data_IF_449180729627
#
_entry.id   IF_449180729627
#
_cell.length_a   1.000
_cell.length_b   1.000
_cell.length_c   1.000
_cell.angle_alpha   90.00
_cell.angle_beta   90.00
_cell.angle_gamma   90.00
#
_symmetry.space_group_name_H-M   'P 1'
#
loop_
_entity.id
_entity.type
_entity.pdbx_description
1 polymer ?
#
# COMPACT_ATOMS: atom_id res chain seq x y z
N UNK A 1 5.97 25.95 -6.99
CA UNK A 1 6.53 25.05 -7.22
C UNK A 1 5.59 23.81 -8.08
N UNK A 2 4.16 24.35 -7.64
CA UNK A 2 3.15 23.94 -8.71
C UNK A 2 3.18 24.18 -10.22
N UNK A 3 3.98 25.65 -10.36
CA UNK A 3 4.36 26.43 -11.67
C UNK A 3 5.21 25.17 -12.57
N UNK A 4 6.24 24.46 -12.15
CA UNK A 4 6.95 23.57 -12.78
C UNK A 4 5.92 22.23 -13.59
N UNK A 5 4.81 22.10 -12.64
CA UNK A 5 4.26 21.17 -12.83
C UNK A 5 2.88 21.27 -14.07
N UNK A 6 3.40 22.49 -15.09
CA UNK A 6 2.29 23.20 -15.75
C UNK A 6 3.55 23.31 -16.69
N UNK A 7 4.82 22.87 -16.90
CA UNK A 7 5.97 22.77 -17.67
C UNK A 7 5.99 21.70 -17.76
N UNK A 8 6.34 20.72 -19.56
CA UNK A 8 7.00 19.86 -19.69
C UNK A 8 7.21 19.70 -21.22
N UNK A 9 7.92 18.29 -21.37
CA UNK A 9 7.84 18.06 -22.82
C UNK A 9 6.67 17.35 -24.13
N UNK A 10 6.51 17.55 -25.51
CA UNK A 10 5.30 17.11 -25.32
C UNK A 10 5.05 15.65 -25.66
N UNK A 11 6.08 15.09 -24.44
CA UNK A 11 6.06 13.42 -24.10
C UNK A 11 5.53 13.47 -22.54
N UNK A 12 5.53 14.71 -21.64
CA UNK A 12 5.22 14.74 -20.75
C UNK A 12 3.62 14.68 -20.68
N UNK A 13 3.46 16.01 -21.77
CA UNK A 13 1.97 16.43 -21.85
C UNK A 13 0.82 15.15 -22.52
N UNK A 14 1.66 14.27 -23.59
CA UNK A 14 0.94 13.32 -23.85
C UNK A 14 0.81 12.09 -23.21
N UNK A 15 1.30 11.88 -21.90
CA UNK A 15 1.69 11.15 -20.44
C UNK A 15 0.20 11.94 -19.48
N UNK A 16 0.17 13.04 -19.45
CA UNK A 16 -0.74 13.78 -18.86
C UNK A 16 -2.19 13.47 -19.76
N UNK A 17 -2.65 13.67 -20.55
CA UNK A 17 -3.50 13.23 -21.36
C UNK A 17 -4.09 12.10 -21.26
N UNK A 18 -3.46 10.80 -21.56
CA UNK A 18 -3.22 9.48 -20.96
C UNK A 18 -4.15 9.31 -19.84
N UNK A 19 -3.07 9.78 -18.49
CA UNK A 19 -3.63 9.60 -17.50
C UNK A 19 -5.42 10.50 -17.08
N UNK A 20 -5.23 11.52 -18.13
CA UNK A 20 -6.50 12.28 -17.52
C UNK A 20 -7.79 11.54 -18.59
N UNK A 21 -7.25 10.44 -19.93
CA UNK A 21 -8.19 9.98 -20.34
C UNK A 21 -8.83 8.54 -19.29
N UNK A 22 -8.10 8.39 -18.75
CA UNK A 22 -7.90 7.25 -17.32
C UNK A 22 -8.90 7.33 -16.55
N UNK A 23 -9.02 8.41 -16.07
CA UNK A 23 -9.55 9.34 -14.64
C UNK A 23 -11.15 9.55 -15.73
N UNK A 24 -10.99 9.96 -16.84
CA UNK A 24 -12.32 10.66 -17.36
C UNK A 24 -13.54 9.62 -17.57
N UNK A 25 -12.49 8.65 -18.27
CA UNK A 25 -13.65 7.13 -17.92
C UNK A 25 -13.83 6.04 -16.72
N UNK A 26 -12.63 6.19 -16.00
CA UNK A 26 -13.31 5.93 -14.32
C UNK A 26 -14.26 6.75 -13.72
N UNK A 27 -14.53 7.88 -14.10
CA UNK A 27 -14.95 8.93 -13.14
C UNK A 27 -16.73 8.51 -14.25
N UNK A 28 -16.85 8.04 -15.47
CA UNK A 28 -17.98 7.86 -16.14
C UNK A 28 -18.54 6.93 -15.78
N UNK A 29 -17.93 5.50 -15.77
CA UNK A 29 -18.03 4.35 -15.18
C UNK A 29 -18.63 4.65 -13.47
N UNK A 30 -18.04 5.64 -12.48
CA UNK A 30 -18.35 5.75 -11.66
C UNK A 30 -19.59 6.93 -11.78
N UNK A 31 -19.92 7.56 -12.60
CA UNK A 31 -21.30 7.95 -12.89
C UNK A 31 -22.47 6.68 -13.13
N UNK A 32 -22.01 6.10 -13.84
CA UNK A 32 -23.38 4.79 -14.26
C UNK A 32 -23.57 4.25 -12.94
N UNK A 33 -22.32 3.81 -11.87
CA UNK A 33 -22.21 3.32 -10.64
C UNK A 33 -23.06 3.82 -9.43
N UNK A 34 -23.01 5.36 -9.94
CA UNK A 34 -23.65 6.51 -8.93
C UNK A 34 -25.54 6.47 -9.36
N UNK A 35 -25.96 5.93 -10.48
CA UNK A 35 -27.17 5.75 -10.57
C UNK A 35 -27.40 4.53 -10.37
N UNK A 36 -26.96 3.58 -10.59
CA UNK A 36 -27.51 2.04 -10.90
C UNK A 36 -27.43 1.72 -9.24
N UNK A 37 -26.20 1.88 -8.45
CA UNK A 37 -25.88 1.38 -7.34
C UNK A 37 -24.72 0.20 -7.55
N UNK A 38 -24.04 -0.09 -6.26
CA UNK A 38 -23.03 -1.13 -6.38
C UNK A 38 -23.35 -2.63 -7.26
N UNK A 39 -24.62 -2.42 -7.54
CA UNK A 39 -24.61 -3.55 -8.36
C UNK A 39 -23.97 -4.31 -9.49
N UNK A 40 -23.36 -3.27 -10.23
CA UNK A 40 -22.53 -3.24 -11.46
C UNK A 40 -21.29 -3.36 -11.23
N UNK A 41 -20.97 -3.97 -10.02
CA UNK A 41 -19.52 -4.28 -9.43
C UNK A 41 -19.16 -6.03 -9.37
N UNK A 42 -20.19 -6.86 -9.69
CA UNK A 42 -20.58 -7.99 -9.32
C UNK A 42 -20.08 -8.31 -7.87
N UNK A 43 -20.56 -7.57 -6.69
CA UNK A 43 -20.34 -7.72 -5.15
C UNK A 43 -21.58 -8.27 -4.67
N UNK A 44 -22.03 -9.27 -4.00
CA UNK A 44 -23.57 -10.30 -3.73
C UNK A 44 -23.89 -9.76 -2.17
N UNK A 45 -24.74 -9.66 -1.82
CA UNK A 45 -24.87 -9.87 -0.16
C UNK A 45 -23.93 -10.60 1.01
N UNK A 46 -23.15 -11.79 0.51
CA UNK A 46 -22.54 -12.26 1.21
C UNK A 46 -21.16 -12.03 0.91
N UNK A 47 -20.83 -11.20 -0.11
CA UNK A 47 -19.58 -11.16 -0.82
C UNK A 47 -19.63 -9.50 -0.93
N UNK A 48 -20.11 -8.76 0.42
CA UNK A 48 -20.36 -7.31 0.13
C UNK A 48 -18.51 -6.57 -0.23
N UNK A 49 -17.41 -6.65 0.24
CA UNK A 49 -16.14 -6.44 0.11
C UNK A 49 -16.08 -6.68 -1.35
N UNK A 50 -15.12 -6.48 -2.51
CA UNK A 50 -14.86 -6.61 -3.89
C UNK A 50 -13.40 -5.87 -3.97
N UNK A 51 -13.10 -5.46 -5.38
CA UNK A 51 -12.05 -5.11 -5.78
C UNK A 51 -11.98 -3.58 -5.20
N UNK A 52 -13.31 -3.03 -5.07
CA UNK A 52 -12.61 -1.40 -4.63
C UNK A 52 -11.90 -1.87 -3.03
N UNK A 53 -12.30 -2.27 -1.71
CA UNK A 53 -11.66 -2.63 -0.44
C UNK A 53 -10.15 -3.65 -0.34
N UNK A 54 -10.61 -3.93 -1.36
CA UNK A 54 -9.05 -5.13 -1.96
C UNK A 54 -7.88 -3.73 -2.43
N UNK A 55 -8.52 -3.15 -3.58
CA UNK A 55 -7.51 -2.32 -3.92
C UNK A 55 -6.96 -1.31 -3.05
N UNK A 56 -7.65 -1.26 -2.24
CA UNK A 56 -7.82 0.24 -0.81
C UNK A 56 -6.32 -0.34 -0.02
N UNK A 57 -6.99 -1.84 0.39
CA UNK A 57 -5.81 -2.26 1.26
C UNK A 57 -4.68 -2.60 0.70
N UNK A 58 -4.45 -2.86 -0.40
CA UNK A 58 -3.04 -3.13 -1.28
C UNK A 58 -2.23 -1.70 -1.14
N UNK A 59 -3.33 -0.33 -1.17
CA UNK A 59 -2.50 0.72 -1.64
C UNK A 59 -1.89 1.16 -0.46
N UNK A 60 -2.67 0.83 0.58
CA UNK A 60 -2.65 0.91 1.97
C UNK A 60 -1.38 0.73 2.28
N UNK A 61 -0.98 -0.65 2.11
CA UNK A 61 0.58 -1.28 1.68
C UNK A 61 1.26 -0.09 1.19
N UNK A 62 1.07 -0.11 -0.28
CA UNK A 62 1.85 0.69 -0.92
C UNK A 62 2.41 2.05 -0.15
N UNK A 63 1.95 2.70 0.46
CA UNK A 63 2.01 3.68 1.35
C UNK A 63 3.11 3.85 2.66
N UNK A 64 3.37 2.54 3.12
CA UNK A 64 4.56 1.97 3.47
C UNK A 64 5.40 2.41 3.21
N UNK A 65 5.44 2.55 1.95
CA UNK A 65 7.15 3.04 1.13
C UNK A 65 7.66 4.77 1.84
N UNK A 66 6.82 5.39 2.36
CA UNK A 66 6.71 6.41 2.32
C UNK A 66 8.02 6.49 4.10
N UNK A 67 7.29 5.41 5.06
CA UNK A 67 7.76 5.31 6.37
C UNK A 67 9.08 4.43 6.41
N UNK A 68 9.11 3.39 5.23
CA UNK A 68 10.43 2.54 4.75
C UNK A 68 11.47 3.31 4.30
N UNK A 69 11.87 4.49 3.89
CA UNK A 69 12.88 5.39 3.57
C UNK A 69 12.81 6.85 5.25
N UNK A 70 11.74 7.24 5.75
CA UNK A 70 11.85 8.12 7.00
C UNK A 70 12.33 7.28 7.79
N UNK A 71 12.46 5.99 8.11
CA UNK A 71 12.67 5.20 9.16
C UNK A 71 14.47 5.20 9.50
N UNK A 72 14.66 4.67 7.88
CA UNK A 72 16.49 4.98 8.01
C UNK A 72 17.04 6.26 8.15
N UNK A 73 16.36 7.47 7.48
CA UNK A 73 16.93 8.87 7.68
C UNK A 73 17.15 9.58 8.83
N UNK A 74 16.08 9.27 9.46
CA UNK A 74 15.56 9.92 10.54
C UNK A 74 15.88 9.49 12.01
N UNK A 75 15.93 8.16 11.79
CA UNK A 75 15.81 7.03 13.38
C UNK A 75 17.20 7.01 13.53
N UNK A 76 18.32 6.53 12.04
CA UNK A 76 19.62 5.76 11.71
C UNK A 76 20.73 6.92 11.57
N UNK A 77 20.10 8.36 11.13
CA UNK A 77 20.97 9.03 10.39
C UNK A 77 21.47 8.77 9.44
N UNK A 78 20.86 7.80 8.31
CA UNK A 78 21.33 7.71 7.06
C UNK A 78 21.10 8.98 6.10
N UNK A 79 22.14 9.60 6.15
CA UNK A 79 21.56 10.81 4.84
C UNK A 79 21.31 10.61 3.48
N UNK A 80 21.85 9.08 3.16
CA UNK A 80 22.01 8.72 2.10
C UNK A 80 20.57 8.78 1.50
N UNK A 81 19.32 8.57 2.35
CA UNK A 81 18.19 8.60 2.04
C UNK A 81 17.34 9.94 1.68
N UNK A 82 17.78 10.94 2.25
CA UNK A 82 17.02 12.35 2.02
C UNK A 82 16.34 12.40 0.59
N UNK A 83 16.68 12.61 -0.13
CA UNK A 83 16.09 12.32 -1.88
C UNK A 83 15.09 11.12 -1.86
N UNK A 84 15.31 10.38 -1.73
CA UNK A 84 14.61 9.07 -1.78
C UNK A 84 13.12 9.10 -0.89
N UNK A 85 13.15 9.46 0.64
CA UNK A 85 12.78 10.03 1.21
C UNK A 85 11.25 10.66 0.87
N UNK A 86 11.63 11.92 -0.20
CA UNK A 86 10.89 12.75 -1.16
C UNK A 86 9.70 11.87 -1.85
N UNK A 87 10.60 11.23 -2.64
CA UNK A 87 9.65 10.48 -3.38
C UNK A 87 8.91 9.48 -2.44
N UNK A 88 9.39 8.77 -1.54
CA UNK A 88 8.19 7.53 -0.90
C UNK A 88 7.19 8.38 -0.01
N UNK A 89 7.34 9.64 0.10
CA UNK A 89 6.06 11.00 1.12
C UNK A 89 5.62 10.88 0.20
N UNK A 90 5.33 11.59 -1.16
CA UNK A 90 4.52 11.18 -2.30
C UNK A 90 4.33 10.25 -3.26
N UNK A 91 4.50 9.34 -2.91
CA UNK A 91 4.05 8.15 -3.36
C UNK A 91 3.26 7.97 -2.16
N UNK A 92 3.30 7.58 -0.94
CA UNK A 92 2.57 7.72 0.15
C UNK A 92 1.10 9.12 0.05
N UNK A 93 1.53 9.73 -0.60
CA UNK A 93 0.20 10.72 -0.81
C UNK A 93 -0.64 10.85 -2.22
N UNK A 94 -0.34 9.73 -2.82
CA UNK A 94 -0.62 9.27 -4.07
C UNK A 94 -1.56 8.11 -3.62
N UNK A 95 -0.66 7.29 -3.25
CA UNK A 95 -1.30 5.67 -2.53
C UNK A 95 -2.62 6.49 -1.13
N UNK A 96 -2.49 6.83 -0.70
CA UNK A 96 -3.32 7.03 0.32
C UNK A 96 -4.40 7.80 0.15
N UNK A 97 -4.41 8.83 -1.13
CA UNK A 97 -5.20 9.53 -2.18
C UNK A 97 -6.33 8.63 -2.59
N UNK A 98 -5.75 7.39 -3.34
CA UNK A 98 -6.65 6.54 -3.82
C UNK A 98 -7.33 5.72 -3.16
N UNK A 99 -6.85 5.57 -1.83
CA UNK A 99 -7.05 4.55 -0.53
C UNK A 99 -8.82 5.19 -0.70
N UNK A 100 -9.01 6.75 0.06
CA UNK A 100 -10.13 7.20 0.16
C UNK A 100 -10.60 7.76 -0.78
N UNK A 101 -10.85 7.63 -2.19
CA UNK A 101 -11.16 7.35 -3.12
C UNK A 101 -11.96 5.96 -3.33
N UNK A 102 -11.34 5.01 -3.34
CA UNK A 102 -11.49 3.65 -2.99
C UNK A 102 -13.17 3.82 -2.26
N UNK A 103 -12.95 3.73 -0.71
CA UNK A 103 -13.62 3.89 0.06
C UNK A 103 -15.23 4.91 -0.20
N UNK A 104 -14.57 5.81 -0.79
CA UNK A 104 -15.79 7.16 -0.91
C UNK A 104 -16.62 6.34 -2.00
N UNK A 105 -16.16 5.49 -3.28
CA UNK A 105 -16.92 4.95 -4.67
C UNK A 105 -17.34 3.97 -3.70
N UNK A 106 -16.55 3.18 -2.92
CA UNK A 106 -17.48 1.68 -2.29
C UNK A 106 -18.60 2.15 -1.37
N UNK A 107 -18.40 3.52 -0.81
CA UNK A 107 -19.65 3.89 0.16
C UNK A 107 -21.03 4.16 -0.87
N UNK A 108 -21.97 3.01 -0.94
CA UNK A 108 -23.78 3.56 -1.19
C UNK A 108 -24.44 4.61 -1.50
N UNK A 109 -23.52 5.48 -0.72
CA UNK A 109 -24.68 6.72 -0.55
C UNK A 109 -23.34 7.78 -0.19
N UNK A 110 -22.73 8.36 -0.82
CA UNK A 110 -22.03 9.32 -0.80
C UNK A 110 -22.28 10.33 0.10
N UNK A 111 -23.19 11.09 -0.24
CA UNK A 111 -23.49 12.01 0.37
C UNK A 111 -23.43 12.06 1.75
N UNK A 112 -23.81 10.71 2.53
CA UNK A 112 -23.77 10.66 3.79
C UNK A 112 -22.15 10.00 4.25
N UNK A 113 -21.32 10.33 3.72
CA UNK A 113 -19.58 10.08 4.54
C UNK A 113 -19.96 11.43 5.07
N UNK A 114 -20.05 12.64 5.02
CA UNK A 114 -20.01 13.47 6.27
C UNK A 114 -20.27 13.44 7.04
N UNK A 115 -20.85 12.69 7.51
CA UNK A 115 -21.95 11.43 8.78
C UNK A 115 -20.57 11.05 9.43
N UNK A 116 -19.67 10.37 8.63
CA UNK A 116 -18.71 10.34 9.88
C UNK A 116 -18.09 11.18 10.86
N UNK A 117 -17.34 12.47 10.59
CA UNK A 117 -17.26 13.61 10.82
C UNK A 117 -17.95 13.87 11.90
N UNK A 118 -19.64 14.47 11.32
CA UNK A 118 -20.59 15.10 11.79
C UNK A 118 -21.05 14.54 13.22
N UNK A 119 -21.14 13.04 12.83
CA UNK A 119 -21.45 12.12 13.94
C UNK A 119 -20.18 10.86 14.70
N UNK A 120 -19.24 11.50 15.09
CA UNK A 120 -17.86 10.29 15.29
C UNK A 120 -18.46 9.41 16.34
N UNK A 121 -18.01 7.88 15.84
CA UNK A 121 -18.40 6.58 16.29
C UNK A 121 -17.19 6.19 16.78
N UNK A 122 -16.24 6.22 18.23
CA UNK A 122 -15.02 6.15 18.13
C UNK A 122 -14.83 4.49 18.64
N UNK A 123 -16.16 3.64 18.39
CA UNK A 123 -16.35 2.35 19.18
C UNK A 123 -16.19 1.43 17.36
N UNK A 124 -16.53 2.07 16.77
CA UNK A 124 -15.97 1.65 14.95
C UNK A 124 -15.00 2.27 14.78
N UNK A 125 -14.16 0.60 13.86
CA UNK A 125 -12.74 0.40 13.17
C UNK A 125 -12.63 1.56 12.43
N UNK A 126 -14.18 1.52 11.24
CA UNK A 126 -14.00 2.51 10.19
C UNK A 126 -13.98 4.05 10.67
N UNK A 127 -14.15 4.23 11.48
CA UNK A 127 -14.06 5.68 12.23
C UNK A 127 -12.44 6.06 12.52
N UNK A 128 -12.12 4.89 13.23
CA UNK A 128 -10.49 5.10 13.40
C UNK A 128 -9.64 5.31 11.79
N UNK A 129 -9.65 4.24 11.01
CA UNK A 129 -9.30 3.90 9.83
C UNK A 129 -9.60 6.04 9.37
N UNK A 130 -10.96 6.06 8.62
CA UNK A 130 -10.88 7.04 8.57
C UNK A 130 -9.57 8.46 9.24
N UNK A 131 -9.70 8.36 10.62
CA UNK A 131 -8.69 8.88 11.14
C UNK A 131 -7.26 8.89 10.77
N UNK A 132 -6.96 7.75 11.00
CA UNK A 132 -5.02 7.60 10.86
C UNK A 132 -4.94 7.85 8.94
N UNK A 133 -5.99 7.25 8.63
CA UNK A 133 -5.36 7.65 6.47
C UNK A 133 -5.56 9.25 6.44
N UNK A 134 -6.26 10.21 7.31
CA UNK A 134 -6.54 11.39 6.37
C UNK A 134 -5.65 12.57 7.62
N UNK A 135 -5.44 11.85 8.66
CA UNK A 135 -3.73 12.69 9.73
C UNK A 135 -2.59 12.09 8.90
N UNK A 136 -2.58 10.74 8.47
CA UNK A 136 -1.07 10.26 8.01
C UNK A 136 -1.06 11.32 6.35
N UNK A 137 -2.62 11.63 5.77
CA UNK A 137 -2.31 12.06 4.27
C UNK A 137 -1.64 13.31 4.52
N UNK A 138 -2.53 14.34 5.68
CA UNK A 138 -1.96 15.77 6.25
C UNK A 138 -0.34 15.55 6.03
N UNK A 139 -0.11 14.74 7.34
CA UNK A 139 1.79 14.57 7.71
C UNK A 139 2.53 14.66 6.59
N UNK A 140 2.10 13.61 5.55
CA UNK A 140 2.78 13.52 4.23
C UNK A 140 3.05 14.59 3.31
N UNK A 141 1.87 15.60 3.54
CA UNK A 141 1.86 16.35 2.11
C UNK A 141 2.55 17.79 2.92
N UNK A 142 2.12 17.97 4.32
CA UNK A 142 3.34 18.56 4.97
C UNK A 142 4.51 18.65 5.24
N UNK A 143 5.08 17.41 5.64
CA UNK A 143 6.29 16.85 5.30
C UNK A 143 7.06 17.20 4.19
N UNK A 144 6.60 16.08 3.34
CA UNK A 144 7.03 16.07 1.93
C UNK A 144 7.05 17.19 1.51
N UNK A 145 5.65 18.37 1.23
CA UNK A 145 6.01 19.84 1.08
C UNK A 145 7.14 20.14 1.45
N UNK A 146 7.41 20.69 2.48
CA UNK A 146 8.32 21.36 3.47
C UNK A 146 9.46 20.78 2.72
N UNK A 147 10.27 19.42 3.05
CA UNK A 147 11.25 19.07 2.74
C UNK A 147 11.66 19.15 1.45
N UNK A 148 10.89 19.01 0.81
CA UNK A 148 11.17 19.13 -0.92
C UNK A 148 11.48 20.44 -1.35
N UNK A 149 10.90 21.73 -0.51
CA UNK A 149 10.97 23.14 -1.33
C UNK A 149 12.00 23.40 -0.62
N UNK A 150 12.83 23.06 0.57
CA UNK A 150 14.21 23.07 1.34
C UNK A 150 15.00 22.13 0.35
N UNK A 151 14.88 21.27 0.21
CA UNK A 151 15.63 20.55 -0.99
C UNK A 151 15.68 21.23 -1.95
N UNK A 152 15.14 21.75 -2.54
CA UNK A 152 15.31 22.66 -3.71
C UNK A 152 16.29 24.12 -3.79
N UNK A 153 15.97 24.44 -2.28
CA UNK A 153 16.76 25.22 -2.02
C UNK A 153 18.49 25.31 -1.65
N UNK A 154 18.33 23.81 -1.37
CA UNK A 154 19.86 24.08 -0.74
C UNK A 154 20.13 24.09 0.35
N UNK A 155 18.96 24.45 1.38
CA UNK A 155 18.48 24.60 2.36
C UNK A 155 18.02 23.27 3.35
N UNK A 156 18.31 23.30 4.92
CA UNK A 156 17.54 22.41 5.71
C UNK A 156 16.04 22.66 5.88
N UNK A 157 15.43 21.99 5.68
CA UNK A 157 13.84 22.22 6.22
C UNK A 157 13.93 22.90 7.95
N UNK A 158 12.62 23.79 8.26
CA UNK A 158 12.54 24.62 9.33
C UNK A 158 12.42 23.45 10.17
N UNK A 159 12.74 23.59 11.01
CA UNK A 159 12.89 22.78 12.77
C UNK A 159 11.40 22.17 13.20
N UNK A 160 10.57 22.93 12.71
CA UNK A 160 8.87 22.57 13.25
C UNK A 160 8.35 21.76 12.37
N UNK A 161 9.47 21.03 11.09
CA UNK A 161 8.73 19.61 10.87
C UNK A 161 9.56 18.84 11.10
N UNK A 162 10.64 18.43 12.25
CA UNK A 162 10.96 17.69 12.62
C UNK A 162 10.05 16.63 13.77
N UNK A 163 9.26 17.75 14.55
CA UNK A 163 8.24 16.52 15.28
C UNK A 163 7.30 16.34 14.90
N UNK A 164 6.98 16.51 13.44
CA UNK A 164 5.82 15.95 12.63
C UNK A 164 6.27 14.99 11.77
N UNK A 165 7.50 15.05 11.75
CA UNK A 165 8.42 13.25 10.99
C UNK A 165 8.28 12.23 11.72
N UNK A 166 8.89 12.66 13.42
CA UNK A 166 8.58 11.95 14.47
C UNK A 166 7.42 11.37 14.70
N UNK A 167 6.07 12.03 14.51
CA UNK A 167 4.42 11.90 14.74
C UNK A 167 4.65 10.73 13.58
N UNK A 168 4.91 11.25 12.02
CA UNK A 168 4.15 10.49 11.26
C UNK A 168 5.13 8.85 11.22
N UNK A 169 5.84 8.46 11.93
CA UNK A 169 6.42 7.45 12.05
C UNK A 169 5.51 6.04 12.93
N UNK A 170 4.97 6.65 14.07
CA UNK A 170 3.98 5.40 14.45
C UNK A 170 2.38 5.87 13.89
N UNK A 171 2.23 6.49 13.58
CA UNK A 171 1.09 6.95 12.21
C UNK A 171 0.65 6.20 10.96
N UNK A 172 2.30 5.95 10.24
CA UNK A 172 2.43 4.74 9.66
C UNK A 172 2.20 3.81 10.11
N UNK A 173 2.55 3.24 11.29
CA UNK A 173 2.46 1.97 11.73
C UNK A 173 1.15 1.57 12.07
N UNK A 174 0.02 2.86 11.93
CA UNK A 174 -1.04 2.73 12.59
C UNK A 174 -1.93 2.60 11.49
N UNK A 175 -1.79 3.45 10.28
CA UNK A 175 -2.69 2.76 9.14
C UNK A 175 -2.89 1.50 9.09
N UNK A 176 -1.56 0.81 8.47
CA UNK A 176 -1.90 -0.40 8.80
C UNK A 176 -2.66 -1.40 9.23
N UNK A 177 -2.09 -1.20 10.74
CA UNK A 177 -2.35 -1.69 12.21
C UNK A 177 -4.29 -1.60 12.03
N UNK A 178 -4.58 -0.27 12.25
CA UNK A 178 -6.18 -0.14 11.85
C UNK A 178 -6.84 -0.73 10.64
N UNK A 179 -6.33 -0.89 9.46
CA UNK A 179 -6.90 -1.52 8.12
C UNK A 179 -6.87 -2.63 8.50
N UNK A 180 -5.86 -3.42 9.02
CA UNK A 180 -5.80 -4.59 9.43
C UNK A 180 -6.84 -5.19 10.64
N UNK A 181 -7.25 -4.45 11.54
CA UNK A 181 -8.06 -4.82 12.28
C UNK A 181 -9.77 -4.42 11.80
N UNK A 182 -9.69 -3.43 10.76
CA UNK A 182 -11.07 -4.03 9.99
C UNK A 182 -11.44 -5.32 9.38
N UNK A 183 -10.54 -6.23 9.03
CA UNK A 183 -10.91 -7.08 8.78
C UNK A 183 -10.41 -7.90 9.99
N UNK A 184 -9.95 -8.11 10.31
CA UNK A 184 -9.70 -8.97 11.93
C UNK A 184 -10.94 -8.61 12.93
N UNK A 185 -11.62 -7.80 12.78
CA UNK A 185 -12.62 -6.73 13.40
C UNK A 185 -14.33 -7.84 13.24
N UNK A 186 -14.10 -8.42 11.92
CA UNK A 186 -14.93 -9.31 10.99
C UNK A 186 -15.66 -10.47 11.84
N UNK A 187 -16.62 -10.23 12.56
CA UNK A 187 -16.93 -11.60 13.16
C UNK A 187 -17.46 -12.80 11.91
N UNK A 188 -17.28 -13.91 12.27
CA UNK A 188 -17.74 -14.80 11.71
C UNK A 188 -17.01 -14.96 10.19
N UNK A 189 -16.17 -14.05 9.84
CA UNK A 189 -15.15 -13.98 8.75
C UNK A 189 -13.48 -15.13 9.30
N UNK A 190 -13.66 -16.10 9.72
CA UNK A 190 -12.28 -16.72 10.27
C UNK A 190 -11.39 -17.06 9.33
N UNK A 191 -11.38 -16.99 8.19
CA UNK A 191 -10.12 -16.00 7.63
C UNK A 191 -9.37 -14.45 7.97
N UNK A 192 -9.89 -14.12 8.55
CA UNK A 192 -9.57 -12.60 8.53
C UNK A 192 -9.46 -12.29 10.35
N UNK A 193 -10.49 -13.00 10.97
CA UNK A 193 -10.47 -13.03 12.13
C UNK A 193 -9.09 -14.44 12.66
N UNK A 194 -7.67 -13.31 13.19
CA UNK A 194 -6.76 -14.11 13.81
C UNK A 194 -5.89 -12.80 14.33
N UNK A 195 -5.44 -13.15 15.62
CA UNK A 195 -4.63 -12.13 16.28
C UNK A 195 -3.35 -11.55 15.29
N UNK A 196 -2.73 -12.60 14.78
CA UNK A 196 -1.50 -12.02 13.46
C UNK A 196 -1.86 -11.37 12.73
N UNK A 197 -3.08 -10.80 12.09
CA UNK A 197 -3.65 -10.12 11.28
C UNK A 197 -2.90 -8.80 10.86
N UNK A 198 -2.86 -7.83 12.12
CA UNK A 198 -1.85 -6.77 12.25
C UNK A 198 -0.60 -6.58 11.87
N UNK A 199 0.28 -7.91 12.37
CA UNK A 199 1.66 -8.21 11.93
C UNK A 199 1.90 -8.86 10.53
N UNK A 200 0.44 -9.62 10.05
CA UNK A 200 0.63 -10.11 8.32
C UNK A 200 0.45 -8.57 7.79
N UNK A 201 -0.53 -7.86 7.55
CA UNK A 201 -0.16 -6.72 7.09
C UNK A 201 0.58 -5.72 7.05
N UNK A 202 1.38 -5.23 8.41
CA UNK A 202 2.24 -4.67 8.19
C UNK A 202 3.71 -5.02 7.61
N UNK A 203 4.11 -6.89 7.56
CA UNK A 203 5.18 -7.52 6.74
C UNK A 203 4.83 -7.37 5.45
N UNK A 204 3.35 -7.26 5.04
CA UNK A 204 3.14 -7.40 3.61
C UNK A 204 3.29 -5.65 2.79
N UNK A 205 3.06 -5.07 3.63
CA UNK A 205 2.95 -3.68 3.48
C UNK A 205 4.86 -3.54 2.97
N UNK A 206 5.31 -3.68 4.41
CA UNK A 206 6.95 -3.36 4.54
C UNK A 206 7.79 -4.01 3.62
N UNK A 207 7.05 -5.09 2.57
CA UNK A 207 7.12 -5.82 1.58
C UNK A 207 7.17 -4.92 0.13
N UNK A 208 5.61 -4.76 -0.06
CA UNK A 208 5.26 -4.03 -1.44
C UNK A 208 5.34 -2.77 -1.45
N UNK A 209 5.09 -1.67 -0.40
CA UNK A 209 5.39 -0.63 -0.73
C UNK A 209 6.57 0.02 -0.98
N UNK A 210 7.96 -0.83 -0.60
CA UNK A 210 9.31 -0.42 -0.69
C UNK A 210 9.42 -1.03 -2.42
N UNK A 211 8.93 -2.48 -2.47
CA UNK A 211 9.05 -2.22 -3.89
C UNK A 211 8.78 -1.87 -4.94
N UNK A 212 7.37 -1.31 -5.00
CA UNK A 212 7.01 -0.44 -5.69
C UNK A 212 7.80 0.90 -5.95
N UNK A 213 8.22 1.38 -4.73
CA UNK A 213 9.05 2.13 -4.41
C UNK A 213 10.60 2.23 -5.27
N UNK A 214 11.10 1.13 -5.26
CA UNK A 214 12.50 0.50 -5.72
C UNK A 214 12.01 1.02 -7.47
N UNK A 215 11.14 -0.10 -7.86
CA UNK A 215 10.53 0.23 -9.01
C UNK A 215 10.04 1.67 -10.14
N UNK A 216 9.61 2.40 -8.81
CA UNK A 216 9.69 3.84 -9.43
C UNK A 216 10.68 5.09 -9.26
N UNK A 217 11.61 4.76 -8.51
CA UNK A 217 12.93 4.92 -8.73
C UNK A 217 13.78 4.72 -9.89
N UNK A 218 13.84 3.44 -10.21
CA UNK A 218 14.28 3.16 -11.54
C UNK A 218 13.63 3.60 -12.80
N UNK A 219 12.19 3.99 -12.81
CA UNK A 219 11.88 4.59 -13.94
C UNK A 219 12.23 5.64 -13.68
N UNK A 220 12.00 6.47 -12.63
CA UNK A 220 12.60 8.43 -12.76
C UNK A 220 13.98 7.97 -13.00
N UNK A 221 14.91 7.15 -12.86
CA UNK A 221 16.00 7.17 -13.14
C UNK A 221 16.27 7.07 -14.58
N UNK A 222 15.89 6.48 -14.73
CA UNK A 222 15.52 6.73 -16.73
C UNK A 222 15.07 7.59 -17.49
N UNK A 223 14.15 8.42 -16.68
CA UNK A 223 13.19 9.45 -17.69
C UNK A 223 13.35 10.86 -17.62
N UNK A 224 14.35 10.73 -16.18
CA UNK A 224 14.52 12.29 -15.37
C UNK A 224 16.04 12.01 -15.03
N UNK A 225 16.83 13.58 -14.84
CA UNK A 225 17.91 12.89 -14.57
C UNK A 225 18.26 12.88 -13.08
N UNK A 226 17.22 12.67 -12.17
CA UNK A 226 17.77 12.21 -10.67
C UNK A 226 18.39 10.33 -10.74
N UNK A 227 19.10 10.65 -9.64
CA UNK A 227 19.43 9.52 -9.14
C UNK A 227 18.89 8.89 -8.00
N UNK A 228 18.47 8.10 -7.73
CA UNK A 228 18.04 7.57 -6.50
C UNK A 228 19.15 7.10 -5.58
N UNK A 229 20.31 6.25 -6.68
CA UNK A 229 21.69 6.56 -5.48
C UNK A 229 21.54 4.53 -5.61
N UNK A 230 22.07 3.88 -5.98
CA UNK A 230 22.87 2.59 -5.83
C UNK A 230 22.72 1.90 -4.38
N UNK A 231 23.23 2.92 -3.37
CA UNK A 231 22.84 1.91 -2.20
C UNK A 231 21.68 2.29 -1.55
N UNK A 232 20.52 3.28 -1.76
CA UNK A 232 19.17 3.31 -1.13
C UNK A 232 18.51 2.09 -1.70
N UNK A 233 18.62 1.91 -3.06
CA UNK A 233 18.04 1.24 -3.86
C UNK A 233 18.39 -0.40 -2.51
N UNK A 234 19.77 -0.78 -2.87
CA UNK A 234 20.35 -1.94 -2.17
C UNK A 234 19.96 -2.33 -1.08
N UNK A 235 19.97 -1.39 0.05
CA UNK A 235 19.39 -0.82 1.27
C UNK A 235 17.89 -1.42 1.31
N UNK A 236 16.94 -0.60 0.75
CA UNK A 236 15.56 -0.58 0.22
C UNK A 236 15.23 -2.21 -0.47
N UNK A 237 15.88 -2.87 -1.16
CA UNK A 237 16.19 -4.47 -1.56
C UNK A 237 16.13 -5.37 -0.42
N UNK A 238 17.12 -5.02 0.45
CA UNK A 238 16.94 -6.11 1.75
C UNK A 238 16.11 -5.72 2.62
N UNK A 239 15.46 -4.61 3.17
CA UNK A 239 14.19 -4.43 3.98
C UNK A 239 13.23 -5.46 3.04
N UNK A 240 12.95 -4.73 1.83
CA UNK A 240 12.07 -5.83 1.19
C UNK A 240 12.11 -7.37 1.17
N UNK A 241 13.62 -8.16 1.00
CA UNK A 241 13.93 -9.06 1.63
C UNK A 241 13.27 -10.13 3.03
N UNK A 242 13.84 -8.91 3.93
CA UNK A 242 13.37 -9.51 5.20
C UNK A 242 11.72 -9.55 5.23
N UNK A 243 10.78 -7.90 5.08
CA UNK A 243 9.68 -8.03 5.03
C UNK A 243 8.93 -9.34 4.39
N UNK A 244 9.52 -9.98 2.99
CA UNK A 244 9.34 -11.22 2.48
C UNK A 244 8.85 -12.57 3.35
N UNK A 245 10.17 -12.28 3.38
CA UNK A 245 10.07 -13.67 4.45
C UNK A 245 9.69 -13.66 5.48
N UNK A 246 8.98 -12.60 6.26
CA UNK A 246 8.00 -12.49 7.39
C UNK A 246 6.93 -12.94 6.68
N UNK A 247 6.47 -12.05 5.93
CA UNK A 247 4.73 -12.19 5.63
C UNK A 247 4.90 -13.72 4.98
N UNK A 248 5.72 -14.52 4.39
CA UNK A 248 5.78 -16.23 3.96
C UNK A 248 5.41 -16.20 5.36
N UNK A 249 6.60 -16.37 6.12
CA UNK A 249 6.83 -17.06 7.59
C UNK A 249 5.27 -16.95 8.23
N UNK A 250 4.86 -15.50 8.51
CA UNK A 250 3.29 -15.32 8.88
C UNK A 250 2.13 -16.36 8.66
N UNK A 251 2.48 -16.01 7.05
CA UNK A 251 1.22 -16.88 6.42
C UNK A 251 1.34 -18.70 6.67
N UNK A 252 2.72 -18.95 6.98
CA UNK A 252 2.95 -20.24 7.15
C UNK A 252 2.68 -20.95 8.34
N UNK A 253 2.02 -19.86 10.07
CA UNK A 253 2.08 -19.61 10.63
C UNK A 253 0.50 -20.22 10.87
N UNK A 254 -0.12 -19.19 9.69
CA UNK A 254 -1.72 -19.39 10.15
C UNK A 254 -2.61 -20.59 9.46
N UNK A 255 -0.93 -21.13 8.33
CA UNK A 255 -1.53 -22.79 8.05
C UNK A 255 -1.24 -23.39 8.85
N UNK A 256 -0.20 -23.88 9.67
CA UNK A 256 0.04 -24.29 10.94
C UNK A 256 -0.85 -23.98 11.68
N UNK A 257 -1.08 -23.12 12.90
CA UNK A 257 -2.76 -23.32 13.36
C UNK A 257 -4.02 -23.46 13.08
N UNK A 258 -4.58 -23.51 11.75
CA UNK A 258 -5.66 -23.73 10.81
C UNK A 258 -5.90 -25.30 10.53
N UNK A 259 -4.40 -25.74 10.68
CA UNK A 259 -4.68 -27.60 10.21
C UNK A 259 -4.12 -28.02 11.58
N UNK A 260 -2.97 -27.61 11.85
CA UNK A 260 -2.78 -28.37 13.26
C UNK A 260 -4.06 -28.10 14.09
N UNK A 261 -4.57 -27.35 14.88
CA UNK A 261 -5.91 -26.93 15.54
C UNK A 261 -6.92 -27.82 15.48
N UNK A 262 -7.40 -27.91 13.85
CA UNK A 262 -8.13 -28.58 12.95
C UNK A 262 -9.53 -27.99 13.42
N UNK A 263 -9.71 -26.87 13.55
CA UNK A 263 -10.60 -25.67 13.65
C UNK A 263 -11.31 -25.63 11.48
N UNK A 264 -12.88 -26.09 11.50
CA UNK A 264 -13.15 -25.82 10.47
C UNK A 264 -12.66 -24.96 9.70
N UNK A 265 -13.49 -23.75 10.62
CA UNK A 265 -13.94 -21.99 10.01
C UNK A 265 -12.52 -21.62 9.77
N UNK A 266 -11.29 -22.06 10.18
CA UNK A 266 -9.79 -21.70 9.32
C UNK A 266 -9.26 -22.52 8.42
N UNK A 267 -10.02 -23.54 8.82
CA UNK A 267 -9.07 -24.78 7.61
C UNK A 267 -10.28 -24.17 6.32
N UNK A 268 -11.38 -24.35 6.06
CA UNK A 268 -11.94 -24.37 4.91
C UNK A 268 -11.62 -22.70 3.81
N UNK A 269 -11.16 -21.92 4.47
CA UNK A 269 -10.88 -20.71 3.93
C UNK A 269 -9.47 -20.72 3.18
N UNK A 270 -8.64 -21.86 3.73
CA UNK A 270 -7.20 -21.96 3.11
C UNK A 270 -7.55 -23.02 1.92
N UNK A 271 -8.48 -23.93 2.18
CA UNK A 271 -9.02 -25.18 1.64
C UNK A 271 -9.49 -24.77 0.40
N UNK A 272 -10.17 -23.90 0.33
CA UNK A 272 -10.87 -23.05 -0.50
C UNK A 272 -10.06 -22.27 -1.36
N UNK A 273 -9.08 -21.70 -1.06
CA UNK A 273 -7.78 -20.75 -1.56
C UNK A 273 -6.92 -21.83 -2.36
N UNK A 274 -6.57 -22.89 -1.95
CA UNK A 274 -5.87 -23.58 -3.24
C UNK A 274 -6.52 -24.70 -3.63
N UNK A 275 -7.56 -25.12 -3.03
CA UNK A 275 -8.40 -26.31 -4.07
C UNK A 275 -9.37 -26.24 -4.05
N UNK A 276 -10.32 -24.63 -3.99
CA UNK A 276 -11.19 -25.11 -4.15
C UNK A 276 -12.48 -25.84 -3.18
N UNK A 277 -13.66 -25.62 -2.59
CA UNK A 277 -14.71 -25.86 -2.00
C UNK A 277 -15.96 -26.30 -2.21
N UNK A 278 -16.66 -27.73 -2.26
CA UNK A 278 -18.42 -27.63 -2.62
C UNK A 278 -18.19 -27.20 -4.27
N UNK A 279 -17.36 -27.32 -4.95
CA UNK A 279 -17.83 -27.14 -6.78
C UNK A 279 -16.85 -25.79 -7.03
N UNK A 280 -16.59 -24.57 -5.87
CA UNK A 280 -16.68 -23.35 -6.09
C UNK A 280 -15.13 -23.27 -5.90
N UNK A 281 -14.21 -22.02 -6.81
CA UNK A 281 -12.81 -22.64 -6.81
C UNK A 281 -12.65 -21.48 -7.90
N UNK A 282 -13.20 -20.20 -7.72
CA UNK A 282 -12.76 -19.24 -8.74
C UNK A 282 -11.35 -18.56 -8.36
N UNK A 283 -10.93 -18.44 -7.17
CA UNK A 283 -9.86 -17.96 -6.58
C UNK A 283 -8.43 -18.66 -6.42
N UNK A 284 -9.26 -20.51 -6.45
CA UNK A 284 -7.56 -21.22 -6.51
C UNK A 284 -6.16 -20.83 -8.40
N UNK A 285 -6.64 -20.29 -9.17
CA UNK A 285 -5.38 -19.92 -10.04
C UNK A 285 -5.12 -18.37 -9.33
N UNK A 286 -6.00 -17.56 -8.84
CA UNK A 286 -4.99 -16.59 -7.90
C UNK A 286 -4.63 -16.88 -7.13
N UNK A 287 -4.47 -17.80 -5.98
CA UNK A 287 -3.63 -17.97 -5.11
C UNK A 287 -2.87 -18.71 -5.42
N UNK A 288 -2.75 -19.90 -6.39
CA UNK A 288 -1.26 -20.34 -6.90
C UNK A 288 -0.20 -19.37 -7.97
N UNK A 289 -0.93 -18.27 -8.34
CA UNK A 289 -0.42 -17.63 -8.84
C UNK A 289 0.95 -16.58 -7.50
N UNK A 290 -0.29 -16.40 -6.90
CA UNK A 290 0.29 -15.28 -5.84
C UNK A 290 1.43 -16.07 -5.01
N UNK A 291 0.88 -17.51 -5.04
CA UNK A 291 1.96 -18.26 -4.22
C UNK A 291 3.45 -18.92 -5.14
N UNK A 292 3.42 -18.97 -6.35
CA UNK A 292 4.07 -19.01 -7.27
C UNK A 292 5.21 -17.90 -7.25
N UNK A 293 4.36 -16.23 -7.15
CA UNK A 293 5.10 -15.31 -7.60
C UNK A 293 5.87 -14.63 -6.00
N UNK A 294 4.90 -15.31 -4.89
CA UNK A 294 5.98 -15.18 -3.70
C UNK A 294 7.20 -15.86 -3.23
N UNK A 295 7.08 -17.31 -4.04
CA UNK A 295 8.50 -18.03 -4.18
C UNK A 295 9.42 -17.58 -5.02
N UNK A 296 8.85 -17.44 -6.25
CA UNK A 296 10.16 -16.58 -7.36
C UNK A 296 10.29 -15.10 -6.26
N UNK A 297 9.78 -14.29 -5.44
CA UNK A 297 10.35 -12.89 -5.10
C UNK A 297 11.31 -13.69 -4.06
N UNK A 298 10.99 -14.49 -3.56
CA UNK A 298 11.74 -15.06 -1.98
C UNK A 298 13.25 -15.44 -2.29
N UNK A 299 13.06 -16.19 -3.72
CA UNK A 299 14.21 -16.87 -4.16
C UNK A 299 15.35 -15.45 -5.19
N UNK A 300 14.69 -14.89 -5.33
CA UNK A 300 15.49 -13.35 -6.06
C UNK A 300 15.94 -12.87 -4.72
N UNK A 301 15.21 -12.18 -3.73
CA UNK A 301 15.37 -11.47 -2.42
C UNK A 301 16.29 -11.99 -1.81
N UNK A 302 16.40 -13.59 -1.91
CA UNK A 302 16.94 -13.81 -0.11
C UNK A 302 18.45 -13.82 -0.44
N UNK A 303 18.75 -14.12 -2.34
CA UNK A 303 20.35 -14.68 -2.58
C UNK A 303 20.84 -12.90 -2.86
N UNK A 304 21.82 -12.33 -2.23
CA UNK A 304 22.43 -10.90 -2.17
C UNK A 304 22.31 -11.22 -3.45
N UNK A 305 23.61 -11.91 -4.45
CA UNK A 305 24.10 -11.65 -5.77
C UNK A 305 22.62 -11.22 -6.80
N UNK A 306 21.70 -12.03 -6.69
CA UNK A 306 20.33 -11.92 -7.61
C UNK A 306 19.95 -10.32 -7.30
N UNK A 307 19.53 -10.05 -5.69
CA UNK A 307 19.10 -8.69 -5.85
C UNK A 307 20.09 -7.60 -5.93
N UNK A 308 21.15 -7.61 -6.28
CA UNK A 308 22.22 -6.82 -6.53
C UNK A 308 22.13 -6.42 -7.77
N UNK A 309 21.88 -7.21 -8.45
CA UNK A 309 21.35 -7.06 -10.13
C UNK A 309 20.32 -6.67 -10.56
N UNK A 310 20.18 -5.47 -11.03
CA UNK A 310 19.10 -4.51 -10.98
C UNK A 310 17.90 -5.50 -12.25
N UNK A 311 18.39 -5.72 -13.53
CA UNK A 311 17.55 -6.65 -13.75
C UNK A 311 16.40 -8.02 -13.43
N UNK A 312 17.26 -8.53 -12.66
CA UNK A 312 16.29 -9.80 -11.37
C UNK A 312 15.74 -9.14 -10.27
N UNK A 313 16.49 -7.55 -9.25
CA UNK A 313 15.48 -6.95 -8.70
C UNK A 313 14.23 -6.56 -9.28
N UNK A 314 13.86 -6.17 -10.42
CA UNK A 314 12.79 -5.47 -11.51
C UNK A 314 11.75 -6.97 -11.32
N UNK A 315 12.28 -7.80 -11.22
CA UNK A 315 11.37 -8.66 -11.45
C UNK A 315 10.97 -9.46 -10.52
N UNK A 316 11.63 -9.20 -8.89
CA UNK A 316 11.95 -9.59 -7.86
C UNK A 316 10.49 -8.99 -7.40
N UNK A 317 10.70 -7.29 -7.37
CA UNK A 317 9.83 -6.20 -7.06
C UNK A 317 8.21 -6.26 -7.74
N UNK A 318 8.30 -6.90 -8.98
CA UNK A 318 7.08 -6.81 -9.75
C UNK A 318 6.68 -8.70 -8.74
N UNK A 319 7.74 -9.23 -8.70
CA UNK A 319 6.64 -10.65 -7.93
C UNK A 319 6.12 -10.05 -6.42
N UNK A 320 6.61 -9.21 -5.77
CA UNK A 320 6.30 -8.85 -4.63
C UNK A 320 4.80 -8.19 -4.60
#
# INVERSE_FOLDING_TARGET
MLEKALKGSPIYWGWLIVLLGFIGTGFLVYLYQFQEGLRITGMSRDVSWGFYIGQFTYLVGVAASGVMVVLPYYLHDYKAFGRVTILGEFLAVGAITMCLLFIMVDLGNLPRVLNVILYPNPTSILFWDMIVLNVYLFLNIIIGWNVLSSERKGIHYPAWVTPLIYLSIPWAFSIHTVTAFLYAGLPGRHYWLTAIMAARFLSSAFCSGPAILILLCLIVRKVTRFDPGKEQIRTLSSIVAYAMILNVFFFLLEMFTAFYSQIPGHMHPIVYLFSGLEGHGKLVPWMWTAACFAILALLLLIVPASRRNEKTLVLACISV
#
